data_IF_654586272475
#
_entry.id   IF_654586272475
#
_cell.length_a   1.000
_cell.length_b   1.000
_cell.length_c   1.000
_cell.angle_alpha   90.00
_cell.angle_beta   90.00
_cell.angle_gamma   90.00
#
_symmetry.space_group_name_H-M   'P 1'
#
loop_
_entity.id
_entity.type
_entity.pdbx_description
1 polymer ?
#
# COMPACT_ATOMS: atom_id res chain seq x y z
N UNK A 1 3.71 -35.24 -12.92
CA UNK A 1 4.34 -33.97 -13.36
C UNK A 1 2.84 -32.64 -13.52
N UNK A 2 1.33 -33.37 -13.18
CA UNK A 2 0.52 -32.40 -12.91
C UNK A 2 0.72 -31.29 -11.74
N UNK A 3 1.38 -31.48 -10.73
CA UNK A 3 1.03 -30.60 -9.75
C UNK A 3 2.03 -29.30 -9.79
N UNK A 4 3.06 -29.68 -10.93
CA UNK A 4 4.02 -28.53 -10.83
C UNK A 4 3.67 -27.49 -11.75
N UNK A 5 2.27 -27.02 -12.53
CA UNK A 5 1.60 -26.41 -13.15
C UNK A 5 0.67 -25.79 -12.12
N UNK A 6 0.05 -26.39 -11.42
CA UNK A 6 -0.79 -25.46 -10.71
C UNK A 6 0.26 -25.19 -9.71
N UNK A 7 1.18 -24.91 -9.35
CA UNK A 7 2.43 -24.50 -8.44
C UNK A 7 2.95 -22.96 -9.35
N UNK A 8 3.10 -22.80 -10.40
CA UNK A 8 3.43 -21.82 -11.50
C UNK A 8 2.04 -21.05 -11.54
N UNK A 9 0.91 -21.27 -11.64
CA UNK A 9 -0.43 -20.61 -11.61
C UNK A 9 -0.28 -19.44 -10.60
N UNK A 10 0.08 -20.75 -9.54
CA UNK A 10 -0.50 -19.55 -8.01
C UNK A 10 0.44 -18.90 -7.90
N UNK A 11 1.61 -18.76 -7.83
CA UNK A 11 2.81 -17.67 -8.26
C UNK A 11 2.94 -16.81 -9.18
N UNK A 12 2.12 -17.05 -10.03
CA UNK A 12 1.91 -15.54 -11.05
C UNK A 12 0.99 -14.86 -10.22
N UNK A 13 -0.28 -15.51 -9.71
CA UNK A 13 -1.60 -14.54 -9.12
C UNK A 13 -1.02 -13.86 -7.97
N UNK A 14 -0.21 -14.25 -6.76
CA UNK A 14 0.39 -13.52 -6.29
C UNK A 14 1.17 -12.11 -6.32
N UNK A 15 1.95 -12.28 -7.38
CA UNK A 15 3.28 -11.12 -8.01
C UNK A 15 2.10 -9.74 -8.59
N UNK A 16 0.68 -10.10 -8.41
CA UNK A 16 0.29 -9.28 -9.12
C UNK A 16 0.07 -7.76 -8.39
N UNK A 17 -0.82 -8.08 -6.86
CA UNK A 17 -1.08 -7.76 -6.35
C UNK A 17 -0.43 -6.58 -5.05
N UNK A 18 0.81 -6.63 -5.38
CA UNK A 18 2.03 -5.70 -4.64
C UNK A 18 2.57 -4.08 -5.43
N UNK A 19 1.66 -4.03 -6.47
CA UNK A 19 2.17 -3.09 -7.26
C UNK A 19 0.87 -1.77 -7.17
N UNK A 20 -0.19 -1.69 -6.36
CA UNK A 20 -0.91 -0.45 -6.22
C UNK A 20 -0.28 0.32 -5.46
N UNK A 21 0.79 0.49 -4.74
CA UNK A 21 0.66 1.77 -3.57
C UNK A 21 1.41 2.86 -4.36
N UNK A 22 0.91 3.88 -4.85
CA UNK A 22 1.38 5.75 -5.15
C UNK A 22 1.76 6.83 -4.26
N UNK A 23 2.78 7.15 -4.19
CA UNK A 23 3.32 8.03 -3.60
C UNK A 23 2.79 9.26 -4.42
N UNK A 24 2.22 10.17 -3.72
CA UNK A 24 1.98 11.33 -3.56
C UNK A 24 2.49 12.63 -2.45
N UNK A 25 3.63 13.31 -3.22
CA UNK A 25 4.11 14.63 -2.18
C UNK A 25 3.56 15.47 -2.66
N UNK A 26 3.41 16.47 -1.30
CA UNK A 26 2.51 17.83 -1.77
C UNK A 26 3.71 18.72 -1.27
N UNK A 27 4.41 19.74 -2.27
CA UNK A 27 5.05 20.92 -2.37
C UNK A 27 4.22 21.87 -1.22
N UNK A 28 5.02 22.75 -0.14
CA UNK A 28 4.47 23.96 0.12
C UNK A 28 5.13 25.10 -0.19
N UNK A 29 4.34 26.34 -0.73
CA UNK A 29 4.74 27.43 -0.72
C UNK A 29 4.98 28.08 0.66
N UNK A 30 6.25 28.99 0.47
CA UNK A 30 5.95 30.02 1.88
C UNK A 30 5.64 31.56 1.00
N UNK A 31 5.27 31.73 2.66
CA UNK A 31 4.76 33.54 1.35
C UNK A 31 5.49 34.63 2.31
N UNK A 32 5.77 35.77 1.29
CA UNK A 32 7.06 36.91 1.44
C UNK A 32 6.24 38.08 2.60
N UNK A 33 7.04 38.06 2.96
CA UNK A 33 6.75 39.38 4.20
C UNK A 33 7.11 40.91 3.29
N UNK A 34 6.02 41.97 3.78
CA UNK A 34 6.17 42.80 3.39
C UNK A 34 6.91 43.87 4.12
N UNK A 35 8.02 44.52 3.77
CA UNK A 35 8.75 45.77 4.24
C UNK A 35 7.83 47.18 4.18
N UNK A 36 7.93 48.38 4.77
CA UNK A 36 7.89 49.55 5.27
C UNK A 36 8.83 50.17 4.03
N UNK A 37 8.51 51.40 3.42
CA UNK A 37 9.72 52.17 2.46
C UNK A 37 10.06 53.15 3.21
N UNK A 38 11.32 53.16 3.36
CA UNK A 38 12.37 53.81 4.19
C UNK A 38 12.58 55.51 3.75
N UNK A 39 12.14 55.31 2.12
CA UNK A 39 12.45 56.07 1.29
C UNK A 39 11.40 57.22 1.53
N UNK A 40 10.53 57.93 2.17
CA UNK A 40 9.83 59.24 2.69
C UNK A 40 10.68 59.77 3.91
N UNK A 41 11.46 59.19 4.74
CA UNK A 41 12.06 59.84 5.78
C UNK A 41 13.16 60.84 4.80
N UNK A 42 14.24 60.00 3.84
CA UNK A 42 14.98 60.47 3.30
C UNK A 42 14.70 61.60 2.67
N UNK A 43 13.61 61.89 1.76
CA UNK A 43 13.06 62.83 0.81
C UNK A 43 13.07 64.11 1.73
N UNK A 44 12.26 64.45 3.20
CA UNK A 44 12.18 65.21 4.30
C UNK A 44 13.05 66.16 4.37
N UNK A 45 14.27 64.84 4.64
CA UNK A 45 15.76 65.56 5.10
C UNK A 45 16.56 66.15 3.99
N UNK A 46 16.38 65.64 2.89
CA UNK A 46 16.90 66.56 1.47
C UNK A 46 16.32 67.66 1.49
N UNK A 47 15.18 68.29 1.76
CA UNK A 47 14.61 69.79 1.61
C UNK A 47 14.65 70.41 2.51
N UNK A 48 15.30 70.05 3.78
CA UNK A 48 15.09 71.31 5.26
C UNK A 48 16.80 72.09 4.64
N UNK A 49 16.55 73.37 4.91
CA UNK A 49 17.91 74.48 4.91
C UNK A 49 17.48 74.54 6.69
N UNK A 50 19.38 74.50 7.12
CA UNK A 50 19.01 74.91 8.19
C UNK A 50 20.16 76.39 8.45
N UNK A 51 19.44 77.49 9.60
CA UNK A 51 20.39 78.34 9.81
C UNK A 51 20.59 78.37 11.63
N UNK A 52 21.60 78.53 11.85
CA UNK A 52 22.00 78.81 13.30
C UNK A 52 22.20 80.53 13.83
N UNK A 53 21.70 80.73 14.61
CA UNK A 53 21.87 82.00 14.95
C UNK A 53 22.53 82.16 15.77
N UNK A 54 23.20 83.66 16.64
CA UNK A 54 24.44 83.80 16.94
C UNK A 54 24.32 83.48 17.97
N UNK A 55 23.46 82.94 18.80
CA UNK A 55 23.06 82.09 20.33
C UNK A 55 23.07 80.81 20.38
N UNK A 56 23.47 80.41 18.67
CA UNK A 56 23.75 78.67 18.71
C UNK A 56 22.29 77.99 18.64
N UNK A 57 21.37 78.87 17.83
CA UNK A 57 19.68 78.09 17.83
C UNK A 57 20.09 77.95 16.60
N UNK A 58 19.72 76.38 16.02
CA UNK A 58 19.54 75.62 14.80
C UNK A 58 18.00 75.89 14.56
N UNK A 59 17.57 76.57 13.54
CA UNK A 59 16.49 76.94 12.61
C UNK A 59 16.26 75.75 11.45
N UNK A 60 15.42 75.41 11.36
CA UNK A 60 14.76 74.64 9.75
C UNK A 60 13.98 75.20 9.29
N UNK A 61 14.42 75.78 7.94
CA UNK A 61 13.59 76.54 7.06
C UNK A 61 12.96 75.41 5.70
N UNK A 62 11.78 75.33 5.64
CA UNK A 62 11.58 74.89 3.81
C UNK A 62 11.16 75.69 3.22
N UNK A 63 11.55 75.64 1.60
CA UNK A 63 10.55 76.76 0.91
C UNK A 63 8.87 76.44 0.90
N UNK A 64 8.19 77.22 0.79
CA UNK A 64 7.04 77.10 1.20
C UNK A 64 6.46 76.36 -0.32
N UNK A 65 7.31 76.79 -1.68
CA UNK A 65 6.91 76.11 -3.20
C UNK A 65 6.91 74.74 -3.00
N UNK A 66 8.32 74.37 -2.11
CA UNK A 66 8.83 73.00 -2.29
C UNK A 66 7.55 72.27 -1.57
N UNK A 67 7.53 72.46 -0.54
CA UNK A 67 6.82 72.14 0.46
C UNK A 67 5.03 71.96 0.06
N UNK A 68 4.49 72.67 -0.62
CA UNK A 68 3.24 72.63 -1.30
C UNK A 68 3.57 71.27 -2.37
N UNK A 69 4.40 71.55 -2.97
CA UNK A 69 4.55 70.55 -4.15
C UNK A 69 4.83 69.24 -3.37
N UNK A 70 5.39 69.18 -2.47
CA UNK A 70 6.12 67.55 -1.87
C UNK A 70 4.22 66.88 -1.49
N UNK A 71 3.62 68.01 -0.66
CA UNK A 71 2.07 68.08 -0.27
C UNK A 71 1.31 67.42 -1.48
N UNK A 72 1.10 68.31 -2.39
CA UNK A 72 0.25 67.89 -3.26
C UNK A 72 0.66 66.38 -4.17
N UNK A 73 1.89 66.39 -4.17
CA UNK A 73 2.29 64.82 -4.23
C UNK A 73 1.80 63.54 -3.40
N UNK A 74 2.46 63.96 -1.99
CA UNK A 74 1.77 62.94 -1.31
C UNK A 74 0.06 63.09 -1.46
N UNK A 75 -0.48 64.08 -1.34
CA UNK A 75 -1.82 64.03 -1.52
C UNK A 75 -2.70 63.32 -3.01
N UNK A 76 -2.03 62.99 -3.84
CA UNK A 76 -1.96 62.15 -5.00
C UNK A 76 -2.12 60.94 -5.08
N UNK A 77 -0.21 60.64 -4.65
CA UNK A 77 -0.20 59.43 -3.74
C UNK A 77 -0.95 58.62 -2.55
N UNK A 78 -1.23 59.36 -1.80
CA UNK A 78 -2.22 58.93 -0.52
C UNK A 78 -3.87 58.74 -1.56
N UNK A 79 -3.79 59.60 -2.03
CA UNK A 79 -5.28 59.03 -2.96
C UNK A 79 -5.49 57.80 -4.01
N UNK A 80 -4.15 58.08 -4.49
CA UNK A 80 -4.01 56.54 -5.51
C UNK A 80 -3.15 55.15 -4.50
N UNK A 81 -2.60 55.85 -3.27
CA UNK A 81 -2.59 54.60 -2.09
C UNK A 81 -3.71 54.03 -1.61
N UNK A 82 -5.28 54.89 -0.99
CA UNK A 82 -6.51 54.44 -1.11
C UNK A 82 -6.70 53.61 -1.95
N UNK A 83 -6.92 53.97 -3.38
CA UNK A 83 -7.54 53.45 -4.52
C UNK A 83 -6.49 51.91 -4.76
N UNK A 84 -5.44 51.80 -4.72
CA UNK A 84 -4.75 50.69 -4.61
C UNK A 84 -4.83 50.03 -3.41
N UNK A 85 -4.91 50.44 -2.09
CA UNK A 85 -5.17 49.45 -1.17
C UNK A 85 -6.39 48.92 -0.90
N UNK A 86 -7.80 49.47 -1.90
CA UNK A 86 -9.28 49.12 -1.80
C UNK A 86 -9.38 48.07 -3.06
N UNK A 87 -8.48 48.24 -3.87
CA UNK A 87 -8.51 47.05 -5.03
C UNK A 87 -7.82 46.06 -4.58
N UNK A 88 -6.92 46.21 -3.39
CA UNK A 88 -5.68 45.02 -3.19
C UNK A 88 -6.83 44.74 -1.89
N UNK A 89 -7.72 45.19 -1.29
CA UNK A 89 -8.40 44.64 -0.45
C UNK A 89 -10.30 43.66 -1.20
N UNK A 90 -10.42 44.24 -2.19
CA UNK A 90 -11.11 43.54 -3.27
C UNK A 90 -10.70 42.15 -3.69
N UNK A 91 -9.00 42.48 -4.43
CA UNK A 91 -8.47 41.46 -4.46
C UNK A 91 -8.05 40.43 -3.67
N UNK A 92 -7.70 40.66 -2.42
CA UNK A 92 -7.74 39.35 -1.46
C UNK A 92 -8.90 38.90 -0.99
N UNK A 93 -9.82 40.03 -0.71
CA UNK A 93 -11.61 39.05 -1.00
C UNK A 93 -11.47 38.40 -1.84
N UNK A 94 -11.88 38.54 -3.06
CA UNK A 94 -11.43 37.60 -4.02
C UNK A 94 -10.52 36.12 -4.16
N UNK A 95 -9.81 36.40 -4.46
CA UNK A 95 -8.14 35.06 -3.83
C UNK A 95 -8.96 34.61 -2.23
N UNK A 96 -9.46 34.78 -1.34
CA UNK A 96 -9.98 34.42 -0.07
C UNK A 96 -10.93 33.13 -0.84
N UNK A 97 -11.92 33.78 -1.70
CA UNK A 97 -13.40 33.06 -2.04
C UNK A 97 -12.47 31.64 -2.95
N UNK A 98 -11.40 32.76 -3.79
CA UNK A 98 -10.78 31.32 -4.88
C UNK A 98 -10.23 30.60 -4.44
N UNK A 99 -9.18 30.63 -3.10
CA UNK A 99 -9.23 29.88 -1.83
C UNK A 99 -10.06 28.86 -1.46
N UNK A 100 -10.86 29.12 -1.04
CA UNK A 100 -12.24 28.59 -0.60
C UNK A 100 -12.93 27.77 -1.43
N UNK A 101 -12.97 28.09 -2.66
CA UNK A 101 -13.27 26.99 -3.89
C UNK A 101 -12.52 26.05 -4.21
N UNK A 102 -11.52 26.05 -4.15
CA UNK A 102 -10.56 25.82 -4.56
C UNK A 102 -10.10 24.37 -3.38
N UNK A 103 -10.38 24.52 -2.25
CA UNK A 103 -10.39 23.97 -1.07
C UNK A 103 -11.70 23.34 -0.64
N UNK A 104 -12.96 23.65 -1.37
CA UNK A 104 -14.37 22.86 -1.44
C UNK A 104 -13.98 21.83 -2.63
N UNK A 105 -13.77 22.44 -3.68
CA UNK A 105 -13.40 21.18 -4.78
C UNK A 105 -12.86 20.25 -4.68
N UNK A 106 -11.37 20.34 -3.75
CA UNK A 106 -10.90 19.42 -3.40
C UNK A 106 -11.24 18.64 -2.19
N UNK A 107 -12.27 18.78 -1.17
CA UNK A 107 -12.67 18.18 -0.52
C UNK A 107 -13.84 17.68 -1.29
N UNK A 108 -14.54 17.61 -2.20
CA UNK A 108 -15.30 17.79 -2.96
C UNK A 108 -14.80 16.21 -3.79
N UNK A 109 -13.70 15.87 -4.45
CA UNK A 109 -12.81 15.76 -5.55
C UNK A 109 -12.43 14.45 -4.85
N UNK A 110 -11.78 14.55 -3.29
CA UNK A 110 -11.68 13.34 -1.83
C UNK A 110 -12.66 12.65 -1.76
N UNK A 111 -13.85 13.58 -1.40
CA UNK A 111 -14.76 12.70 -0.85
C UNK A 111 -15.37 11.76 -1.97
N UNK A 112 -15.58 12.32 -3.23
CA UNK A 112 -15.52 11.42 -4.59
C UNK A 112 -15.30 10.40 -4.61
N UNK A 113 -13.63 10.79 -4.86
CA UNK A 113 -12.43 9.46 -4.35
C UNK A 113 -13.36 8.82 -3.61
N UNK A 114 -13.14 9.00 -2.70
CA UNK A 114 -13.29 7.80 -1.43
C UNK A 114 -14.64 7.17 -1.46
N UNK A 115 -16.00 7.54 -2.36
CA UNK A 115 -16.79 6.61 -2.76
C UNK A 115 -17.02 5.91 -3.72
N UNK A 116 -15.98 6.13 -4.88
CA UNK A 116 -15.39 5.29 -6.06
C UNK A 116 -14.68 4.11 -5.35
N UNK A 117 -13.55 4.71 -4.49
CA UNK A 117 -12.66 3.65 -3.78
C UNK A 117 -13.44 2.56 -2.87
N UNK A 118 -14.63 2.89 -2.39
CA UNK A 118 -15.15 2.23 -1.23
C UNK A 118 -16.16 1.40 -1.88
N UNK A 119 -16.74 1.10 -3.78
CA UNK A 119 -16.89 0.55 -4.91
C UNK A 119 -16.45 -0.42 -5.56
N UNK A 120 -15.29 -1.07 -5.22
CA UNK A 120 -15.04 -1.99 -5.81
C UNK A 120 -16.31 -2.75 -6.22
N UNK A 121 -16.49 -3.24 -7.29
CA UNK A 121 -17.81 -4.19 -7.81
C UNK A 121 -17.24 -5.67 -7.31
N UNK A 122 -17.01 -6.47 -6.74
CA UNK A 122 -17.33 -7.66 -6.05
C UNK A 122 -18.30 -8.59 -6.75
N UNK A 123 -18.78 -9.40 -8.19
CA UNK A 123 -19.88 -10.06 -8.51
C UNK A 123 -21.01 -9.05 -8.36
N UNK A 124 -21.09 -7.64 -8.62
CA UNK A 124 -22.23 -6.89 -8.84
C UNK A 124 -22.56 -6.15 -7.54
N UNK A 125 -21.90 -6.91 -6.37
CA UNK A 125 -22.64 -6.16 -5.16
C UNK A 125 -21.16 -4.80 -4.90
N UNK A 126 -21.51 -3.68 -3.90
CA UNK A 126 -20.63 -2.94 -3.59
C UNK A 126 -19.76 -3.71 -1.98
N UNK A 127 -19.10 -3.93 -2.18
CA UNK A 127 -17.52 -4.41 -1.38
C UNK A 127 -16.84 -3.63 -0.90
N UNK A 128 -16.89 -3.24 0.97
CA UNK A 128 -15.91 -2.68 1.49
C UNK A 128 -14.25 -2.95 0.97
N UNK A 129 -13.16 -2.28 0.63
CA UNK A 129 -11.76 -2.34 0.61
C UNK A 129 -11.54 -3.78 1.69
N UNK A 130 -11.63 -3.49 2.38
CA UNK A 130 -11.55 -4.57 3.32
C UNK A 130 -11.87 -5.41 3.75
N UNK A 131 -13.21 -5.48 3.02
CA UNK A 131 -14.00 -6.61 3.05
C UNK A 131 -13.48 -8.02 1.71
N UNK A 132 -13.32 -7.13 1.14
CA UNK A 132 -12.44 -7.77 0.20
C UNK A 132 -11.48 -8.41 0.07
N UNK A 133 -9.91 -7.77 0.89
CA UNK A 133 -9.20 -7.80 1.55
C UNK A 133 -8.95 -9.38 2.57
N UNK A 134 -10.39 -9.36 3.03
CA UNK A 134 -10.39 -10.40 4.41
C UNK A 134 -10.96 -11.90 3.27
N UNK A 135 -11.73 -11.34 1.81
CA UNK A 135 -12.13 -12.35 1.18
C UNK A 135 -11.19 -13.31 0.68
N UNK A 136 -9.77 -12.68 0.27
CA UNK A 136 -8.75 -12.87 -0.66
C UNK A 136 -8.30 -13.58 0.15
N UNK A 137 -7.80 -13.51 1.71
CA UNK A 137 -7.08 -13.77 2.48
C UNK A 137 -7.90 -15.27 2.72
N UNK A 138 -9.26 -15.36 3.30
CA UNK A 138 -9.66 -16.19 3.17
C UNK A 138 -9.57 -17.04 1.91
N UNK A 139 -9.48 -17.32 1.09
CA UNK A 139 -9.08 -17.53 -0.55
C UNK A 139 -7.85 -18.77 -0.62
N UNK A 140 -7.14 -17.57 0.05
CA UNK A 140 -5.64 -18.02 0.19
C UNK A 140 -5.66 -19.23 0.98
N UNK A 141 -5.99 -19.03 2.22
CA UNK A 141 -6.31 -19.88 3.26
C UNK A 141 -7.04 -21.07 2.58
N UNK A 142 -8.00 -21.19 2.05
CA UNK A 142 -8.70 -22.34 1.29
C UNK A 142 -7.93 -22.70 0.89
N UNK A 143 -6.97 -22.19 -0.54
CA UNK A 143 -6.30 -23.09 -1.41
C UNK A 143 -4.78 -23.56 -0.69
N UNK A 144 -4.35 -23.14 0.45
CA UNK A 144 -3.66 -23.71 0.98
C UNK A 144 -4.19 -25.01 1.87
N UNK A 145 -4.86 -24.71 2.37
CA UNK A 145 -5.72 -26.47 3.24
C UNK A 145 -5.78 -27.38 2.03
N UNK A 146 -6.53 -27.07 0.97
CA UNK A 146 -6.30 -27.94 -0.17
C UNK A 146 -5.57 -28.34 -1.24
N UNK A 147 -3.95 -27.97 -0.77
CA UNK A 147 -2.82 -28.29 -1.27
C UNK A 147 -2.21 -29.39 0.42
N UNK A 148 -2.54 -28.71 1.28
CA UNK A 148 -2.42 -29.41 2.71
C UNK A 148 -2.88 -30.99 2.67
N UNK A 149 -3.74 -30.80 2.16
CA UNK A 149 -5.29 -32.13 2.00
C UNK A 149 -4.49 -32.99 1.68
N UNK A 150 -4.33 -32.22 -0.15
CA UNK A 150 -3.63 -33.52 -1.42
C UNK A 150 -2.15 -34.23 -0.78
N UNK A 151 -1.51 -33.18 -0.45
CA UNK A 151 -0.37 -33.91 0.09
C UNK A 151 -0.40 -34.76 1.09
N UNK A 152 -1.15 -34.27 2.18
CA UNK A 152 -1.24 -35.72 3.33
C UNK A 152 -1.52 -36.81 2.97
N UNK A 153 -3.18 -36.72 1.95
CA UNK A 153 -3.45 -37.39 1.25
C UNK A 153 -2.73 -38.78 0.87
N UNK A 154 -1.96 -38.13 -0.33
CA UNK A 154 -0.96 -38.97 -0.68
C UNK A 154 0.08 -39.41 -0.06
N UNK A 155 0.43 -39.12 0.94
CA UNK A 155 1.40 -39.70 2.03
C UNK A 155 0.98 -40.57 2.29
N UNK A 156 -0.29 -40.90 3.42
CA UNK A 156 -1.42 -41.77 3.66
C UNK A 156 -1.77 -42.73 2.62
N UNK A 157 -1.85 -42.85 1.47
CA UNK A 157 -2.32 -44.10 0.23
C UNK A 157 -0.95 -44.29 -0.16
N UNK A 158 0.44 -43.97 -0.08
CA UNK A 158 1.37 -44.49 -0.35
C UNK A 158 1.82 -45.62 0.75
N UNK A 159 1.46 -45.45 1.97
CA UNK A 159 1.85 -46.01 2.59
C UNK A 159 1.20 -47.25 3.03
N UNK A 160 -0.25 -47.11 2.69
CA UNK A 160 -1.32 -47.59 2.84
C UNK A 160 -1.24 -49.05 1.71
N UNK A 161 -0.55 -48.66 0.47
CA UNK A 161 -0.62 -49.41 -0.57
C UNK A 161 1.00 -50.05 -0.12
N UNK A 162 1.83 -49.52 0.39
CA UNK A 162 3.24 -50.46 0.82
C UNK A 162 2.51 -51.67 1.43
N UNK A 163 1.82 -51.05 2.79
CA UNK A 163 1.45 -52.10 3.88
C UNK A 163 0.66 -53.47 3.01
N UNK A 164 -0.17 -52.87 2.29
CA UNK A 164 -1.02 -53.82 1.48
C UNK A 164 0.14 -54.77 0.64
N UNK A 165 1.30 -54.53 -0.05
CA UNK A 165 2.28 -55.22 -0.39
C UNK A 165 3.31 -55.70 0.50
N UNK A 166 3.29 -55.42 1.23
CA UNK A 166 3.93 -56.22 2.30
C UNK A 166 3.56 -57.26 2.72
N UNK A 167 2.27 -57.24 3.29
CA UNK A 167 0.84 -58.16 3.31
C UNK A 167 0.92 -59.46 2.82
N UNK A 168 0.51 -58.70 1.29
CA UNK A 168 0.52 -59.84 0.57
C UNK A 168 1.68 -60.81 0.29
N UNK A 169 3.07 -59.76 0.26
CA UNK A 169 4.58 -60.56 0.15
C UNK A 169 4.64 -61.89 1.45
N UNK A 170 4.46 -61.64 2.42
CA UNK A 170 4.30 -62.00 3.34
C UNK A 170 3.48 -63.89 3.45
N UNK A 171 2.10 -63.43 3.01
CA UNK A 171 1.01 -64.36 2.87
C UNK A 171 1.89 -65.31 1.71
N UNK A 172 2.28 -64.78 0.82
CA UNK A 172 3.12 -65.49 -0.75
C UNK A 172 4.10 -66.53 -0.06
N UNK A 173 5.26 -65.94 1.06
CA UNK A 173 6.14 -66.63 1.67
C UNK A 173 5.52 -67.77 2.41
N UNK A 174 4.42 -67.07 3.35
CA UNK A 174 4.13 -68.66 4.29
C UNK A 174 3.51 -69.51 2.89
N UNK A 175 2.90 -69.40 2.40
CA UNK A 175 2.42 -70.11 1.52
C UNK A 175 3.78 -71.09 0.89
N UNK A 176 4.53 -70.63 0.59
CA UNK A 176 5.84 -71.44 -0.29
C UNK A 176 6.11 -72.16 1.06
N UNK A 177 6.27 -71.63 2.04
CA UNK A 177 6.87 -72.45 2.95
C UNK A 177 6.35 -73.50 3.37
N UNK A 178 4.60 -72.94 3.90
CA UNK A 178 3.77 -74.35 3.81
C UNK A 178 3.79 -75.16 2.82
N UNK A 179 3.74 -75.15 1.51
CA UNK A 179 4.13 -76.06 0.49
C UNK A 179 5.74 -77.07 0.49
N UNK A 180 6.15 -76.20 1.29
CA UNK A 180 7.59 -77.24 1.41
C UNK A 180 7.49 -77.98 2.24
N UNK A 181 6.95 -77.52 3.47
CA UNK A 181 6.73 -78.28 4.53
C UNK A 181 5.27 -79.63 4.59
N UNK A 182 4.69 -79.42 3.52
CA UNK A 182 3.68 -80.36 3.33
C UNK A 182 3.94 -81.46 2.22
N UNK A 183 5.07 -80.99 1.50
CA UNK A 183 5.44 -81.87 0.96
C UNK A 183 6.76 -82.80 1.35
N UNK A 184 7.59 -82.28 2.56
CA UNK A 184 8.44 -83.23 3.09
C UNK A 184 7.54 -83.92 3.72
N UNK A 185 7.02 -83.36 4.73
CA UNK A 185 5.72 -84.75 5.51
C UNK A 185 5.13 -85.59 4.51
N UNK A 186 4.87 -85.43 2.87
CA UNK A 186 4.32 -86.69 2.51
C UNK A 186 5.32 -87.23 2.07
N UNK A 187 6.61 -86.96 1.91
CA UNK A 187 7.69 -87.51 1.67
C UNK A 187 8.46 -88.84 3.28
N UNK A 188 7.85 -87.99 4.00
CA UNK A 188 7.98 -88.87 5.32
C UNK A 188 6.80 -89.60 5.42
N UNK A 189 6.04 -89.42 5.57
CA UNK A 189 4.81 -90.42 5.63
C UNK A 189 5.25 -91.82 4.27
N UNK A 190 5.14 -91.29 2.92
CA UNK A 190 5.47 -92.53 2.09
C UNK A 190 7.13 -93.30 1.97
N UNK A 191 7.52 -92.53 3.30
CA UNK A 191 9.10 -93.43 3.70
C UNK A 191 8.32 -94.11 4.79
N UNK A 192 7.66 -94.09 5.65
CA UNK A 192 7.18 -94.85 6.57
C UNK A 192 6.28 -95.81 5.72
N UNK A 193 5.44 -95.21 5.55
CA UNK A 193 4.44 -96.70 5.27
C UNK A 193 4.98 -97.60 4.12
N UNK A 194 6.46 -97.16 3.02
CA UNK A 194 7.52 -98.08 2.53
C UNK A 194 8.07 -99.38 3.50
N UNK A 195 8.30 -98.54 4.23
CA UNK A 195 9.00 -99.34 5.86
C UNK A 195 8.29 -100.27 6.08
N UNK A 196 6.77 -100.16 6.65
CA UNK A 196 5.77 -100.74 7.09
C UNK A 196 5.33 -102.18 5.80
N UNK A 197 5.28 -101.37 5.00
CA UNK A 197 4.94 -102.60 3.74
C UNK A 197 5.74 -103.79 3.63
N UNK A 198 7.27 -103.43 3.90
CA UNK A 198 8.43 -104.37 3.48
C UNK A 198 8.28 -105.40 4.92
N UNK A 199 8.36 -104.55 6.05
CA UNK A 199 8.45 -105.60 7.53
C UNK A 199 7.16 -106.33 6.90
N UNK A 200 5.61 -105.88 6.65
CA UNK A 200 4.65 -107.19 6.17
C UNK A 200 5.11 -108.31 5.30
N UNK A 201 5.99 -108.13 4.38
CA UNK A 201 6.32 -109.57 3.64
C UNK A 201 7.57 -110.13 3.87
N UNK A 202 7.68 -109.75 4.97
CA UNK A 202 8.99 -111.08 5.41
C UNK A 202 8.74 -111.62 6.74
#
# INVERSE_FOLDING_TARGET
>A
MKTSKAFFILFWLLSSSIFSQTNIEQSRLEATEYAQPAALVDSLNSLGSSWTNENGQEYFFFKRTEFESLTSEMKVNLVLGEQSTLKTQELQKALIVVQDSINYLRKEVQAEKDKQFKKILFFGQNVSESSLTIISYCLIVLLFLGVFYICYSNKLKKKYIQRIQDGKKQVEVDFEQYKKWALEKEKELTQELFKEKRKKKS
#
